data_IF_105796197820
#
_entry.id   IF_105796197820
#
_cell.length_a   1.000
_cell.length_b   1.000
_cell.length_c   1.000
_cell.angle_alpha   90.00
_cell.angle_beta   90.00
_cell.angle_gamma   90.00
#
_symmetry.space_group_name_H-M   'P 1'
#
loop_
_entity.id
_entity.type
_entity.pdbx_description
1 polymer ?
#
# COMPACT_ATOMS: atom_id res chain seq x y z
N UNK A 1 -18.89 22.08 -7.11
CA UNK A 1 -18.60 20.99 -6.48
C UNK A 1 -16.99 20.83 -7.06
N UNK A 2 -16.17 20.64 -6.85
CA UNK A 2 -14.88 20.88 -7.53
C UNK A 2 -14.11 19.35 -7.43
N UNK A 3 -13.75 19.34 -8.58
CA UNK A 3 -13.39 18.48 -8.98
C UNK A 3 -11.55 17.75 -8.44
N UNK A 4 -10.71 18.85 -7.60
CA UNK A 4 -10.02 18.07 -6.65
C UNK A 4 -10.14 16.96 -5.31
N UNK A 5 -11.15 17.33 -4.80
CA UNK A 5 -11.85 16.34 -3.75
C UNK A 5 -11.88 14.93 -3.84
N UNK A 6 -11.47 14.27 -5.56
CA UNK A 6 -12.02 12.96 -6.01
C UNK A 6 -10.31 12.66 -6.17
N UNK A 7 -9.54 13.23 -5.96
CA UNK A 7 -8.41 12.75 -6.40
C UNK A 7 -7.62 12.05 -5.06
N UNK A 8 -7.86 11.92 -3.83
CA UNK A 8 -7.31 11.22 -2.37
C UNK A 8 -7.95 10.66 -1.59
N UNK A 9 -8.80 9.74 -2.67
CA UNK A 9 -9.51 8.76 -1.99
C UNK A 9 -8.61 7.60 -1.98
N UNK A 10 -8.26 7.07 -0.79
CA UNK A 10 -7.48 5.84 -1.01
C UNK A 10 -8.27 4.84 -1.34
N UNK A 11 -7.83 4.31 -2.69
CA UNK A 11 -8.86 3.50 -3.09
C UNK A 11 -8.44 1.81 -2.86
N UNK A 12 -9.48 1.49 -2.22
CA UNK A 12 -9.39 0.15 -1.80
C UNK A 12 -8.39 -0.77 -3.02
N UNK A 13 -7.62 -1.94 -2.81
CA UNK A 13 -7.12 -2.22 -3.49
C UNK A 13 -7.56 -3.26 -4.20
N UNK A 14 -8.84 -3.31 -3.62
CA UNK A 14 -9.80 -4.45 -5.01
C UNK A 14 -10.61 -3.43 -5.69
N UNK A 15 -10.44 -1.91 -5.76
CA UNK A 15 -11.19 -1.13 -6.98
C UNK A 15 -10.34 -0.82 -8.04
N UNK A 16 -8.83 -0.71 -7.45
CA UNK A 16 -7.87 -0.85 -8.23
C UNK A 16 -7.17 -1.99 -8.98
N UNK A 17 -7.64 -3.52 -8.53
CA UNK A 17 -7.52 -4.45 -9.48
C UNK A 17 -8.54 -4.46 -10.38
N UNK A 18 -9.71 -4.19 -9.65
CA UNK A 18 -10.85 -4.25 -11.10
C UNK A 18 -10.81 -3.38 -11.73
N UNK A 19 -10.40 -2.09 -11.71
CA UNK A 19 -10.41 -1.07 -13.06
C UNK A 19 -8.75 -1.33 -13.41
N UNK A 20 -8.26 -1.97 -13.20
CA UNK A 20 -6.63 -2.44 -13.88
C UNK A 20 -7.30 -3.77 -15.32
N UNK A 21 -8.05 -4.92 -14.33
CA UNK A 21 -9.01 -6.24 -14.85
C UNK A 21 -9.31 -5.15 -16.54
N UNK A 22 -10.47 -4.20 -16.29
CA UNK A 22 -11.20 -3.76 -17.16
C UNK A 22 -10.06 -3.16 -17.99
N UNK A 23 -8.88 -2.24 -17.89
CA UNK A 23 -8.40 -1.95 -18.94
C UNK A 23 -7.66 -2.81 -19.61
N UNK A 24 -6.85 -3.71 -19.05
CA UNK A 24 -6.25 -5.12 -19.93
C UNK A 24 -7.60 -5.65 -20.95
N UNK A 25 -8.48 -5.99 -20.24
CA UNK A 25 -9.70 -6.97 -21.42
C UNK A 25 -10.33 -5.61 -22.25
N UNK A 26 -10.54 -4.74 -22.01
CA UNK A 26 -10.40 -3.29 -22.94
C UNK A 26 -9.37 -3.06 -24.14
N UNK A 27 -7.96 -3.25 -23.78
CA UNK A 27 -7.15 -3.54 -24.42
C UNK A 27 -7.00 -4.40 -25.54
N UNK A 28 -7.43 -5.77 -25.36
CA UNK A 28 -7.41 -7.15 -25.57
C UNK A 28 -8.35 -6.90 -26.99
N UNK A 29 -9.63 -6.64 -26.36
CA UNK A 29 -10.95 -6.32 -27.09
C UNK A 29 -10.52 -5.68 -28.28
N UNK A 30 -9.89 -4.08 -27.77
CA UNK A 30 -9.30 -2.78 -28.53
C UNK A 30 -8.49 -3.52 -30.02
N UNK A 31 -7.56 -4.46 -29.40
CA UNK A 31 -6.39 -5.16 -30.20
C UNK A 31 -7.11 -5.86 -31.38
N UNK A 32 -8.58 -6.63 -30.94
CA UNK A 32 -9.09 -7.87 -31.66
C UNK A 32 -9.84 -6.89 -32.94
N UNK A 33 -10.52 -5.86 -32.62
CA UNK A 33 -11.18 -5.13 -33.53
C UNK A 33 -10.44 -3.81 -34.60
N UNK A 34 -9.30 -3.83 -33.88
CA UNK A 34 -8.21 -3.06 -34.44
C UNK A 34 -7.54 -3.70 -35.28
N UNK A 35 -7.41 -4.97 -35.24
CA UNK A 35 -6.51 -5.80 -36.46
C UNK A 35 -8.00 -6.17 -37.34
N UNK A 36 -8.86 -6.43 -36.88
CA UNK A 36 -9.89 -6.44 -38.51
C UNK A 36 -9.68 -5.17 -39.12
N UNK A 37 -9.95 -4.55 -38.74
CA UNK A 37 -9.80 -2.72 -39.20
C UNK A 37 -8.86 -2.67 -40.68
N UNK A 38 -7.86 -3.51 -39.82
CA UNK A 38 -6.01 -3.12 -40.64
C UNK A 38 -5.69 -2.23 -40.02
N UNK A 39 -6.13 -1.63 -38.94
CA UNK A 39 -5.24 -0.27 -38.34
C UNK A 39 -3.99 -0.68 -37.51
N UNK A 40 -3.15 -0.78 -37.68
CA UNK A 40 -2.23 -0.94 -37.20
C UNK A 40 -1.63 -0.06 -35.85
N UNK A 41 -1.73 1.29 -36.37
CA UNK A 41 -1.86 2.25 -35.29
C UNK A 41 -2.42 2.41 -34.03
N UNK A 42 -4.02 1.89 -34.49
CA UNK A 42 -4.99 1.61 -33.36
C UNK A 42 -4.56 0.24 -32.54
N UNK A 43 -4.13 -0.98 -33.07
CA UNK A 43 -3.73 -1.87 -32.24
C UNK A 43 -2.66 -1.07 -31.28
N UNK A 44 -1.85 -0.84 -31.76
CA UNK A 44 -0.92 -0.15 -30.83
C UNK A 44 -1.26 0.34 -29.03
N UNK A 45 -1.76 1.59 -29.71
CA UNK A 45 -2.77 2.05 -28.76
C UNK A 45 -3.46 1.30 -27.24
N UNK A 46 -4.41 0.20 -27.78
CA UNK A 46 -5.26 -0.45 -27.71
C UNK A 46 -4.18 -1.31 -26.39
N UNK A 47 -2.91 -1.92 -26.84
CA UNK A 47 -2.08 -2.71 -26.78
C UNK A 47 -1.53 -1.74 -25.56
N UNK A 48 -1.25 -0.62 -25.54
CA UNK A 48 -0.53 0.28 -24.85
C UNK A 48 -1.47 0.43 -23.41
N UNK A 49 -2.65 0.57 -23.42
CA UNK A 49 -3.75 0.75 -22.72
C UNK A 49 -3.91 -0.65 -21.73
N UNK A 50 -3.75 -1.84 -22.20
CA UNK A 50 -4.00 -3.50 -21.78
C UNK A 50 -2.44 -3.43 -20.94
N UNK A 51 -1.41 -2.88 -21.35
CA UNK A 51 -0.40 -2.93 -20.92
C UNK A 51 -0.20 -2.55 -19.42
N UNK A 52 -0.80 -1.17 -19.23
CA UNK A 52 -0.68 -0.60 -18.59
C UNK A 52 -1.33 -1.01 -17.40
N UNK A 53 -2.83 -1.65 -17.65
CA UNK A 53 -3.72 -2.30 -16.82
C UNK A 53 -2.98 -3.56 -16.28
N UNK A 54 -2.25 -4.31 -17.09
CA UNK A 54 -1.44 -5.34 -16.74
C UNK A 54 -0.32 -5.26 -15.28
N UNK A 55 0.51 -3.98 -15.91
CA UNK A 55 1.64 -3.44 -15.13
C UNK A 55 0.87 -2.60 -13.41
N UNK A 56 -0.58 -2.37 -13.55
CA UNK A 56 -0.97 -2.03 -12.31
C UNK A 56 -1.20 -2.94 -11.42
N UNK A 57 -1.78 -3.86 -12.01
CA UNK A 57 -1.83 -5.45 -11.47
C UNK A 57 -1.02 -5.85 -10.66
N UNK A 58 0.72 -5.72 -11.36
CA UNK A 58 1.95 -6.59 -11.33
C UNK A 58 1.95 -5.62 -10.09
N UNK A 59 1.76 -4.73 -9.57
CA UNK A 59 2.69 -3.41 -8.72
C UNK A 59 1.45 -3.37 -7.34
N UNK A 60 0.08 -3.72 -7.17
CA UNK A 60 -0.65 -4.05 -6.91
C UNK A 60 -0.55 -5.84 -5.90
N UNK A 61 -0.06 -6.28 -6.86
CA UNK A 61 0.05 -8.02 -6.75
C UNK A 61 1.52 -7.87 -5.75
N UNK A 62 2.65 -7.03 -6.33
CA UNK A 62 3.70 -6.84 -5.07
C UNK A 62 3.74 -6.37 -3.72
N UNK A 63 2.73 -5.20 -4.29
CA UNK A 63 2.98 -3.86 -3.08
C UNK A 63 2.28 -4.23 -1.58
N UNK A 64 1.06 -4.94 -2.21
CA UNK A 64 0.26 -4.75 -1.47
C UNK A 64 0.42 -6.08 0.03
N UNK A 65 1.17 -7.38 -0.67
CA UNK A 65 1.56 -8.12 0.29
C UNK A 65 2.65 -7.39 0.89
N UNK A 66 3.74 -6.95 0.48
CA UNK A 66 4.72 -6.22 1.42
C UNK A 66 4.24 -5.69 2.14
N UNK A 67 3.75 -4.37 2.02
CA UNK A 67 3.31 -3.63 2.84
C UNK A 67 2.15 -4.05 3.64
N UNK A 68 1.61 -5.47 4.02
CA UNK A 68 0.63 -6.09 4.42
C UNK A 68 2.05 -7.30 6.09
N UNK A 69 3.16 -7.51 5.08
CA UNK A 69 4.43 -8.55 5.89
C UNK A 69 5.03 -7.19 7.05
N UNK A 70 5.28 -5.84 6.36
CA UNK A 70 5.87 -4.88 6.93
C UNK A 70 4.87 -4.86 8.16
N UNK A 71 3.91 -4.41 8.30
CA UNK A 71 2.74 -4.15 8.60
C UNK A 71 2.51 -5.10 10.29
N UNK A 72 2.67 -6.50 9.75
CA UNK A 72 2.78 -7.72 10.75
C UNK A 72 3.93 -7.23 11.57
N UNK A 73 4.97 -7.59 11.16
CA UNK A 73 6.01 -7.21 11.76
C UNK A 73 6.22 -6.29 12.69
N UNK A 74 5.77 -5.26 12.32
CA UNK A 74 5.56 -4.17 13.32
C UNK A 74 4.33 -4.41 14.25
N UNK A 75 3.37 -5.15 14.03
CA UNK A 75 2.89 -5.49 15.17
C UNK A 75 3.33 -6.89 16.07
N UNK A 76 4.26 -7.56 15.86
CA UNK A 76 4.83 -8.44 16.77
C UNK A 76 5.95 -7.63 17.22
N UNK A 77 6.30 -6.68 16.84
CA UNK A 77 7.11 -5.86 17.74
C UNK A 77 6.52 -5.15 18.82
N UNK A 78 5.35 -4.60 18.50
CA UNK A 78 4.33 -3.43 19.51
C UNK A 78 4.45 -4.55 20.28
N UNK A 79 4.22 -6.00 20.51
CA UNK A 79 3.11 -6.55 21.09
C UNK A 79 4.53 -7.33 22.15
N UNK A 80 6.09 -7.38 21.97
CA UNK A 80 6.89 -7.45 22.33
C UNK A 80 7.60 -6.57 23.32
N UNK A 81 7.43 -5.24 23.15
CA UNK A 81 7.81 -4.10 23.63
C UNK A 81 6.25 -3.76 25.01
N UNK A 82 5.63 -4.29 24.34
CA UNK A 82 4.24 -4.41 26.10
C UNK A 82 4.39 -5.58 26.92
N UNK A 83 4.52 -6.92 26.15
CA UNK A 83 5.01 -8.09 27.03
C UNK A 83 6.24 -7.23 28.20
N UNK A 84 7.44 -6.90 27.30
CA UNK A 84 8.05 -6.67 28.64
C UNK A 84 7.96 -5.43 29.29
N UNK A 85 7.15 -4.19 28.98
CA UNK A 85 6.57 -3.51 29.92
C UNK A 85 5.52 -4.07 30.99
N UNK A 86 5.10 -4.89 30.75
CA UNK A 86 4.49 -5.69 31.68
C UNK A 86 4.82 -6.55 32.41
N UNK A 87 6.14 -7.14 32.10
CA UNK A 87 7.18 -8.01 33.19
C UNK A 87 7.29 -6.88 34.08
N UNK A 88 8.14 -5.66 33.41
CA UNK A 88 8.57 -4.73 34.32
C UNK A 88 7.95 -4.01 35.37
N UNK A 89 6.56 -3.70 34.86
CA UNK A 89 5.58 -3.22 35.83
C UNK A 89 5.05 -4.76 36.82
N UNK A 90 5.39 -5.75 36.63
CA UNK A 90 4.85 -7.18 37.28
C UNK A 90 5.86 -7.11 38.12
N UNK A 91 7.09 -6.50 37.82
CA UNK A 91 8.39 -6.68 38.71
C UNK A 91 8.43 -5.57 40.09
N UNK A 92 7.66 -4.37 40.14
CA UNK A 92 7.49 -3.53 40.66
C UNK A 92 8.07 -2.14 40.40
N UNK A 93 8.03 -2.10 38.94
CA UNK A 93 8.79 -0.99 38.15
C UNK A 93 7.82 0.34 38.49
N UNK A 94 8.09 1.61 38.79
CA UNK A 94 7.50 2.76 39.13
C UNK A 94 6.52 2.98 37.32
N UNK A 95 5.51 3.09 37.12
CA UNK A 95 4.76 2.88 36.12
C UNK A 95 4.69 4.22 35.49
N UNK A 96 4.94 5.86 36.38
CA UNK A 96 5.08 7.04 36.00
C UNK A 96 6.63 6.79 35.17
N UNK A 97 7.24 6.88 36.01
CA UNK A 97 8.98 7.17 35.72
C UNK A 97 8.91 5.83 34.51
N UNK A 98 8.36 4.38 34.50
CA UNK A 98 8.65 3.96 33.01
C UNK A 98 7.51 4.49 31.57
N UNK A 99 6.52 5.21 31.76
CA UNK A 99 5.87 6.06 31.41
C UNK A 99 7.21 7.58 30.62
N UNK A 100 7.52 7.79 31.21
CA UNK A 100 8.92 9.56 31.29
C UNK A 100 9.61 8.57 30.45
N UNK A 101 10.48 7.49 30.38
CA UNK A 101 11.55 6.97 30.09
C UNK A 101 11.30 6.51 28.24
N UNK A 102 10.01 5.75 28.27
CA UNK A 102 9.56 5.25 27.27
C UNK A 102 9.13 6.25 26.43
N UNK A 103 8.42 7.97 27.18
CA UNK A 103 8.05 9.17 26.03
C UNK A 103 9.65 9.56 25.91
N UNK A 104 10.72 9.49 26.43
CA UNK A 104 11.85 10.18 25.78
C UNK A 104 12.82 9.23 25.29
N UNK A 105 12.53 8.32 25.12
CA UNK A 105 12.86 7.47 23.85
C UNK A 105 12.38 7.29 22.31
N UNK A 106 10.98 7.62 22.49
CA UNK A 106 10.01 7.69 21.52
C UNK A 106 10.63 9.19 21.11
N UNK A 107 10.70 10.09 22.11
CA UNK A 107 11.34 11.55 21.19
C UNK A 107 12.73 10.91 20.54
N UNK A 108 13.84 10.73 21.23
CA UNK A 108 15.06 10.48 20.67
C UNK A 108 14.63 9.80 19.58
N UNK A 109 13.70 8.45 19.15
CA UNK A 109 14.05 7.61 17.93
C UNK A 109 13.60 8.80 17.00
N UNK A 110 12.33 9.55 17.18
CA UNK A 110 12.04 10.37 16.38
C UNK A 110 12.90 11.45 15.98
N UNK A 111 13.73 11.95 16.49
CA UNK A 111 14.58 12.94 16.63
C UNK A 111 15.76 12.22 15.75
N UNK A 112 16.15 11.08 15.53
CA UNK A 112 17.06 10.02 14.62
C UNK A 112 16.65 9.78 13.47
N UNK A 113 15.27 9.46 13.25
CA UNK A 113 14.58 9.32 12.16
C UNK A 113 14.19 10.18 10.90
N UNK A 114 14.64 11.35 11.80
CA UNK A 114 14.57 12.86 10.30
C UNK A 114 13.23 13.52 10.65
N UNK A 115 12.46 13.02 12.20
CA UNK A 115 11.26 13.84 11.75
C UNK A 115 11.57 15.41 12.49
#
# INVERSE_FOLDING_TARGET
MSAADARTRPLAPGTLRGAALLLCATGIVGMIITSIADEVGAAITFGFIGATGAFALLLVGVLVPAVESAASWDEERAAAVEDAVQRLVAAGADEEDLRSTIAAAIHLGRRSAGD
#
